data_IF_841398609817
#
_entry.id   IF_841398609817
#
_cell.length_a   1.000
_cell.length_b   1.000
_cell.length_c   1.000
_cell.angle_alpha   90.00
_cell.angle_beta   90.00
_cell.angle_gamma   90.00
#
_symmetry.space_group_name_H-M   'P 1'
#
loop_
_entity.id
_entity.type
_entity.pdbx_description
1 polymer ?
#
# COMPACT_ATOMS: atom_id res chain seq x y z
N UNK A 1 -15.56 -18.12 6.72
CA UNK A 1 -15.06 -16.95 5.63
C UNK A 1 -14.79 -18.52 4.75
N UNK A 2 -15.73 -17.90 3.28
CA UNK A 2 -15.85 -19.29 2.51
C UNK A 2 -14.70 -19.29 1.59
N UNK A 3 -13.61 -20.77 1.70
CA UNK A 3 -12.39 -20.77 1.46
C UNK A 3 -12.38 -20.51 -0.45
N UNK A 4 -13.21 -20.46 -1.03
CA UNK A 4 -13.80 -19.85 -2.19
C UNK A 4 -13.29 -18.40 -2.22
N UNK A 5 -13.29 -17.92 -1.51
CA UNK A 5 -13.20 -16.13 -2.20
C UNK A 5 -11.65 -16.11 -1.93
N UNK A 6 -11.19 -16.75 -1.02
CA UNK A 6 -9.56 -16.87 -0.34
C UNK A 6 -8.68 -16.99 -1.68
N UNK A 7 -9.38 -18.27 -2.29
CA UNK A 7 -8.38 -19.09 -3.40
C UNK A 7 -8.62 -17.79 -4.65
N UNK A 8 -9.95 -17.64 -4.67
CA UNK A 8 -10.03 -16.51 -5.91
C UNK A 8 -9.58 -15.16 -5.54
N UNK A 9 -9.60 -14.42 -4.69
CA UNK A 9 -8.99 -13.24 -4.23
C UNK A 9 -6.99 -13.31 -4.09
N UNK A 10 -6.48 -14.98 -4.12
CA UNK A 10 -5.20 -15.05 -4.08
C UNK A 10 -4.95 -15.07 -5.18
N UNK A 11 -5.41 -16.01 -6.35
CA UNK A 11 -5.30 -16.22 -7.57
C UNK A 11 -5.18 -15.24 -8.68
N UNK A 12 -6.10 -14.08 -8.80
CA UNK A 12 -6.25 -12.91 -8.86
C UNK A 12 -5.11 -11.51 -8.56
N UNK A 13 -4.88 -11.83 -6.92
CA UNK A 13 -3.85 -10.85 -7.05
C UNK A 13 -2.47 -11.56 -7.07
N UNK A 14 -1.81 -12.35 -6.98
CA UNK A 14 -0.82 -13.40 -7.81
C UNK A 14 -0.36 -13.16 -9.42
N UNK A 15 -1.93 -13.42 -10.48
CA UNK A 15 -2.36 -12.89 -11.40
C UNK A 15 -1.64 -11.97 -12.07
N UNK A 16 -2.52 -10.80 -11.49
CA UNK A 16 -2.05 -9.45 -11.87
C UNK A 16 -0.82 -8.84 -11.54
N UNK A 17 -0.17 -9.66 -10.17
CA UNK A 17 0.95 -8.30 -10.04
C UNK A 17 2.25 -9.38 -10.96
N UNK A 18 2.27 -10.72 -11.25
CA UNK A 18 2.89 -11.52 -12.30
C UNK A 18 3.08 -10.56 -14.08
N UNK A 19 1.36 -10.31 -14.51
CA UNK A 19 1.55 -9.76 -15.67
C UNK A 19 2.03 -8.17 -15.69
N UNK A 20 1.81 -7.69 -14.67
CA UNK A 20 2.12 -5.83 -14.71
C UNK A 20 3.47 -5.43 -13.95
N UNK A 21 4.21 -6.97 -13.79
CA UNK A 21 5.58 -6.65 -12.70
C UNK A 21 6.27 -5.56 -12.87
N UNK A 22 6.60 -5.90 -14.50
CA UNK A 22 7.70 -4.72 -14.77
C UNK A 22 7.01 -2.79 -14.88
N UNK A 23 5.71 -2.77 -15.03
CA UNK A 23 4.91 -1.86 -14.51
C UNK A 23 5.28 -1.19 -12.69
N UNK A 24 4.72 -2.24 -12.27
CA UNK A 24 4.96 -2.44 -10.73
C UNK A 24 6.44 -2.21 -10.18
N UNK A 25 7.75 -2.22 -10.75
CA UNK A 25 8.30 -2.17 -10.75
C UNK A 25 9.40 -0.75 -10.75
N UNK A 26 8.19 0.07 -11.94
CA UNK A 26 8.69 1.22 -12.28
C UNK A 26 7.79 2.03 -11.11
N UNK A 27 6.90 2.41 -10.78
CA UNK A 27 6.10 2.89 -9.99
C UNK A 27 6.69 2.71 -8.38
N UNK A 28 6.77 1.61 -8.57
CA UNK A 28 7.75 1.03 -6.84
C UNK A 28 9.17 2.28 -6.87
N UNK A 29 9.74 2.47 -7.52
CA UNK A 29 10.92 3.26 -7.81
C UNK A 29 10.39 4.77 -8.10
N UNK A 30 9.92 5.17 -8.67
CA UNK A 30 9.73 6.51 -9.36
C UNK A 30 8.56 7.17 -8.22
N UNK A 31 7.79 6.73 -7.39
CA UNK A 31 6.99 7.25 -7.11
C UNK A 31 7.38 7.59 -5.65
N UNK A 32 8.11 6.30 -4.58
CA UNK A 32 9.19 6.82 -3.54
C UNK A 32 10.01 8.05 -3.89
N UNK A 33 10.41 8.21 -5.01
CA UNK A 33 11.83 8.74 -5.10
C UNK A 33 10.95 10.34 -5.02
N UNK A 34 9.76 10.85 -6.13
CA UNK A 34 9.28 11.79 -6.05
C UNK A 34 8.87 12.37 -4.41
N UNK A 35 8.32 11.67 -3.75
CA UNK A 35 7.45 11.70 -2.14
C UNK A 35 9.18 12.23 -1.35
N UNK A 36 10.12 11.56 -1.57
CA UNK A 36 10.87 12.30 -1.13
C UNK A 36 12.08 13.14 -1.10
N UNK A 37 11.83 13.45 -2.79
CA UNK A 37 12.43 14.49 -3.27
C UNK A 37 11.88 15.83 -2.81
N UNK A 38 10.48 15.84 -2.41
CA UNK A 38 9.25 17.42 -2.06
C UNK A 38 10.37 17.46 -0.53
N UNK A 39 10.06 17.06 0.19
CA UNK A 39 10.64 17.09 1.61
C UNK A 39 11.18 16.71 2.19
N UNK A 40 12.05 15.32 1.54
CA UNK A 40 13.23 14.58 2.47
C UNK A 40 12.35 13.73 3.74
N UNK A 41 11.33 13.55 4.03
CA UNK A 41 10.48 13.09 5.19
C UNK A 41 10.32 11.71 4.83
N UNK A 42 9.59 10.75 5.73
CA UNK A 42 9.00 9.71 5.64
C UNK A 42 8.36 8.80 4.38
N UNK A 43 8.59 8.38 3.03
CA UNK A 43 7.50 8.41 2.50
C UNK A 43 6.16 7.75 2.07
N UNK A 44 6.20 6.84 3.35
CA UNK A 44 5.17 5.93 3.66
C UNK A 44 4.34 6.41 4.49
N UNK A 45 3.04 6.66 5.21
CA UNK A 45 2.15 7.31 6.32
C UNK A 45 1.39 5.98 6.92
N UNK A 46 1.48 5.34 8.25
CA UNK A 46 1.18 4.73 8.76
C UNK A 46 -0.50 4.76 9.74
N UNK A 47 -1.24 4.33 9.50
CA UNK A 47 -2.60 4.50 10.25
C UNK A 47 -3.01 3.36 10.72
N UNK A 48 -3.81 3.37 12.15
CA UNK A 48 -4.27 2.27 12.53
C UNK A 48 -5.72 2.22 12.18
N UNK A 49 -6.35 1.05 11.68
CA UNK A 49 -7.63 0.87 11.34
C UNK A 49 -8.57 -0.42 11.90
N UNK A 50 -9.53 -0.56 12.39
CA UNK A 50 -9.93 -1.38 12.59
C UNK A 50 -10.48 -2.38 11.68
N UNK A 51 -9.64 -4.11 12.04
CA UNK A 51 -10.00 -5.00 10.38
C UNK A 51 -10.49 -5.99 11.16
N UNK A 52 -11.00 -6.89 10.32
CA UNK A 52 -11.76 -8.41 10.27
C UNK A 52 -11.89 -8.42 11.91
N UNK A 53 -12.96 -8.83 12.06
CA UNK A 53 -13.09 -9.56 13.91
C UNK A 53 -12.86 -8.38 14.76
N UNK A 54 -12.24 -7.11 14.83
CA UNK A 54 -12.29 -6.10 15.73
C UNK A 54 -10.23 -5.91 15.70
N UNK A 55 -9.90 -6.86 15.30
CA UNK A 55 -8.07 -6.85 15.15
C UNK A 55 -7.57 -5.67 14.57
N UNK A 56 -6.90 -4.47 15.19
CA UNK A 56 -6.36 -3.56 14.46
C UNK A 56 -5.07 -3.58 13.82
N UNK A 57 -5.03 -2.88 12.21
CA UNK A 57 -4.25 -3.16 11.33
C UNK A 57 -3.74 -2.17 10.95
N UNK A 58 -2.01 -2.17 10.98
CA UNK A 58 -1.43 -0.91 10.58
C UNK A 58 -1.45 -0.95 8.97
N UNK A 59 -2.41 0.12 8.16
CA UNK A 59 -2.63 0.85 6.68
C UNK A 59 -1.43 1.17 6.32
N UNK A 60 -0.09 0.66 5.81
CA UNK A 60 0.59 1.65 4.36
C UNK A 60 0.14 2.02 3.30
N UNK A 61 0.43 3.92 3.50
CA UNK A 61 0.06 4.04 1.97
C UNK A 61 1.39 5.31 1.64
N UNK A 62 1.19 5.76 0.72
CA UNK A 62 2.29 6.40 0.32
C UNK A 62 1.89 8.11 0.58
N UNK A 63 2.91 8.58 1.34
CA UNK A 63 2.49 10.16 1.89
C UNK A 63 2.20 10.83 0.70
N UNK A 64 1.11 11.29 0.82
CA UNK A 64 0.22 12.90 -0.04
C UNK A 64 0.32 14.41 0.66
N UNK A 65 0.10 14.24 2.38
CA UNK A 65 0.37 15.41 2.76
C UNK A 65 1.40 15.52 3.64
N UNK A 66 2.03 16.74 3.58
CA UNK A 66 2.73 17.53 4.19
C UNK A 66 3.13 16.17 5.86
N UNK A 67 4.55 16.44 6.18
CA UNK A 67 4.08 15.49 7.28
C UNK A 67 4.01 16.73 8.66
N UNK A 68 3.15 15.99 9.69
CA UNK A 68 2.18 16.89 10.67
C UNK A 68 1.39 17.47 10.31
N UNK A 69 0.73 17.71 9.01
CA UNK A 69 -0.89 17.40 8.65
C UNK A 69 -2.00 17.20 9.36
N UNK A 70 -2.05 16.33 10.33
CA UNK A 70 -3.09 15.54 10.99
C UNK A 70 -2.77 15.81 12.92
N UNK A 71 -2.46 17.32 13.14
CA UNK A 71 -2.51 17.99 14.30
C UNK A 71 -4.27 18.25 14.87
#
# INVERSE_FOLDING_TARGET
>A
MNSYKTLFDLTILTCTHVVLAPVFVILWIFIPTAIWLEDRGPVFYTQYRLGRNGKLFKLYKFRSMIPEAER
#
